data_IF_326439742649
#
_entry.id   IF_326439742649
#
_cell.length_a   1.000
_cell.length_b   1.000
_cell.length_c   1.000
_cell.angle_alpha   90.00
_cell.angle_beta   90.00
_cell.angle_gamma   90.00
#
_symmetry.space_group_name_H-M   'P 1'
#
loop_
_entity.id
_entity.type
_entity.pdbx_description
1 polymer ?
#
# COMPACT_ATOMS: atom_id res chain seq x y z
N UNK A 1 14.89 7.41 17.32
CA UNK A 1 13.93 7.23 16.14
C UNK A 1 13.22 6.10 17.12
N UNK A 2 11.35 7.23 17.49
CA UNK A 2 10.64 6.02 18.49
C UNK A 2 10.20 5.13 17.85
N UNK A 3 10.52 3.98 18.44
CA UNK A 3 10.44 2.79 17.23
C UNK A 3 8.62 2.12 17.65
N UNK A 4 8.19 2.80 18.26
CA UNK A 4 6.68 2.79 18.76
C UNK A 4 5.40 3.42 18.10
N UNK A 5 4.89 3.08 16.51
CA UNK A 5 3.95 3.53 16.11
C UNK A 5 3.26 4.45 17.04
N UNK A 6 2.02 5.02 16.62
CA UNK A 6 0.70 5.56 17.55
C UNK A 6 0.43 4.31 18.47
N UNK A 7 0.43 4.69 19.90
CA UNK A 7 0.22 4.01 20.92
C UNK A 7 -0.75 2.83 20.52
N UNK A 8 -0.55 1.29 20.62
CA UNK A 8 -2.00 0.31 20.30
C UNK A 8 -2.14 0.41 19.49
N UNK A 9 -0.87 0.67 18.15
CA UNK A 9 -0.99 0.17 17.04
C UNK A 9 -0.66 -1.52 16.96
N UNK A 10 -1.22 -2.82 16.29
CA UNK A 10 -1.29 -3.89 16.14
C UNK A 10 0.05 -4.43 15.15
N UNK A 11 0.52 -5.31 15.51
CA UNK A 11 2.02 -5.91 15.39
C UNK A 11 1.90 -6.52 13.97
N UNK A 12 0.96 -6.30 12.97
CA UNK A 12 0.55 -6.89 11.54
C UNK A 12 0.83 -5.77 10.96
N UNK A 13 0.28 -4.30 11.42
CA UNK A 13 0.63 -3.04 11.28
C UNK A 13 1.72 -3.03 10.93
N UNK A 14 2.89 -2.72 12.27
CA UNK A 14 3.93 -2.39 12.30
C UNK A 14 5.10 -3.20 11.22
N UNK A 15 4.24 -4.31 11.28
CA UNK A 15 5.54 -5.51 10.54
C UNK A 15 5.52 -5.30 8.52
N UNK A 16 3.89 -4.49 8.49
CA UNK A 16 3.91 -3.97 7.10
C UNK A 16 4.56 -3.06 7.06
N UNK A 17 4.40 -1.74 8.36
CA UNK A 17 5.24 -0.62 7.77
C UNK A 17 6.59 -0.92 7.53
N UNK A 18 7.45 -1.75 8.72
CA UNK A 18 8.92 -1.95 8.43
C UNK A 18 9.27 -2.78 7.06
N UNK A 19 8.40 -3.53 6.52
CA UNK A 19 8.51 -4.07 5.59
C UNK A 19 8.72 -3.10 4.20
N UNK A 20 7.62 -2.23 3.84
CA UNK A 20 7.62 -1.24 2.92
C UNK A 20 8.91 -0.20 3.10
N UNK A 21 9.17 0.39 5.23
CA UNK A 21 10.56 0.96 4.31
C UNK A 21 12.01 0.37 4.33
N UNK A 22 12.04 -0.82 4.52
CA UNK A 22 12.86 -1.58 4.05
C UNK A 22 13.53 -1.52 2.41
N UNK A 23 12.01 -1.71 1.77
CA UNK A 23 11.64 -1.70 0.60
C UNK A 23 12.03 -1.10 -0.42
N UNK A 24 11.78 0.31 0.19
CA UNK A 24 11.39 1.68 -0.70
C UNK A 24 11.98 2.95 0.48
N UNK A 25 12.00 3.30 1.27
CA UNK A 25 12.90 3.90 1.97
C UNK A 25 14.03 3.61 2.63
N UNK A 26 14.51 2.81 3.04
CA UNK A 26 15.80 2.23 3.45
C UNK A 26 16.80 2.27 1.67
N UNK A 27 15.78 2.10 0.50
CA UNK A 27 16.57 2.34 -1.18
C UNK A 27 16.02 3.81 -1.50
N UNK A 28 16.35 4.91 -0.65
CA UNK A 28 15.90 6.06 -1.52
C UNK A 28 14.90 6.12 -2.64
N UNK A 29 13.94 5.18 -2.44
CA UNK A 29 12.62 4.80 -3.91
C UNK A 29 11.77 5.20 -3.65
N UNK A 30 11.67 6.54 -2.65
CA UNK A 30 9.90 6.82 -2.32
C UNK A 30 9.70 7.27 -0.93
N UNK A 31 8.57 6.85 -0.41
CA UNK A 31 7.97 7.24 0.85
C UNK A 31 7.28 6.05 1.26
N UNK A 32 6.93 5.66 2.57
CA UNK A 32 5.76 5.30 3.52
C UNK A 32 5.31 5.78 4.64
N UNK A 33 4.21 5.98 4.86
CA UNK A 33 3.40 6.24 6.02
C UNK A 33 2.46 5.49 6.44
N UNK A 34 1.92 5.44 7.87
CA UNK A 34 1.16 5.00 8.63
C UNK A 34 -0.09 5.53 9.16
N UNK A 35 -1.18 5.48 8.39
CA UNK A 35 -2.51 6.37 9.16
C UNK A 35 -3.22 5.42 9.94
N UNK A 36 -3.91 6.11 10.39
CA UNK A 36 -4.96 5.97 11.80
C UNK A 36 -6.26 6.29 11.16
N UNK A 37 -7.20 5.89 11.29
CA UNK A 37 -8.42 6.17 10.76
C UNK A 37 -9.94 5.72 11.21
N UNK A 38 -11.10 6.18 11.58
CA UNK A 38 -12.25 5.56 12.02
C UNK A 38 -13.26 5.68 11.07
N UNK A 39 -13.78 4.10 10.66
CA UNK A 39 -14.52 4.24 9.91
C UNK A 39 -16.02 3.54 10.51
N UNK A 40 -17.14 4.45 10.80
CA UNK A 40 -18.28 3.74 11.55
C UNK A 40 -18.10 3.28 13.11
N UNK A 41 -17.27 4.45 13.65
CA UNK A 41 -17.16 3.62 15.03
C UNK A 41 -15.76 2.90 14.97
N UNK A 42 -15.22 2.22 14.22
CA UNK A 42 -14.52 1.25 13.68
C UNK A 42 -12.68 1.29 13.72
N UNK A 43 -11.77 1.33 14.36
CA UNK A 43 -10.95 2.00 13.97
C UNK A 43 -10.16 0.83 12.76
N UNK A 44 -9.22 1.83 12.09
CA UNK A 44 -8.75 0.91 10.83
C UNK A 44 -7.32 1.78 11.06
N UNK A 45 -6.19 0.70 10.25
CA UNK A 45 -4.84 1.35 9.93
C UNK A 45 -4.84 0.65 8.47
N UNK A 46 -3.95 2.02 7.82
CA UNK A 46 -3.81 1.98 6.41
C UNK A 46 -2.05 2.00 6.63
N UNK A 47 -1.59 1.13 5.91
CA UNK A 47 0.06 1.32 5.69
C UNK A 47 -0.01 1.88 4.25
N UNK A 48 0.36 2.92 4.13
CA UNK A 48 0.24 3.58 2.24
C UNK A 48 2.18 3.26 2.15
N UNK A 49 2.20 3.61 1.09
CA UNK A 49 4.00 3.54 0.28
C UNK A 49 3.72 3.82 -0.83
N UNK A 50 4.32 4.77 -1.47
CA UNK A 50 4.67 5.56 -2.85
C UNK A 50 6.15 5.42 -3.36
N UNK A 51 6.52 5.17 -4.44
CA UNK A 51 7.17 5.03 -5.04
C UNK A 51 7.41 6.10 -6.16
N UNK A 52 8.69 6.54 -6.01
CA UNK A 52 9.21 7.94 -7.16
C UNK A 52 8.74 7.20 -8.54
N UNK A 53 8.80 6.07 -9.00
CA UNK A 53 8.12 5.46 -10.12
C UNK A 53 6.83 5.79 -10.40
N UNK A 54 5.80 6.62 -9.61
CA UNK A 54 4.51 6.63 -9.47
C UNK A 54 3.80 5.50 -9.20
N UNK A 55 4.43 4.38 -9.13
CA UNK A 55 3.76 3.44 -8.47
C UNK A 55 3.44 3.67 -6.87
N UNK A 56 2.17 2.84 -6.26
CA UNK A 56 2.30 2.88 -4.82
C UNK A 56 1.23 1.60 -4.22
N UNK A 57 1.45 1.41 -3.11
CA UNK A 57 1.47 0.15 -2.24
C UNK A 57 0.21 0.78 -1.38
N UNK A 58 -0.70 -0.24 -1.18
CA UNK A 58 -2.38 0.32 0.32
C UNK A 58 -1.71 -1.33 1.13
N UNK A 59 -2.15 -1.53 2.06
CA UNK A 59 -2.37 -2.56 3.27
C UNK A 59 -3.53 -2.07 4.23
N UNK A 60 -4.41 -2.30 4.57
CA UNK A 60 -5.43 -2.03 5.34
C UNK A 60 -5.81 -3.10 6.30
N UNK A 61 -5.96 -2.72 7.16
CA UNK A 61 -6.16 -3.41 9.04
C UNK A 61 -7.25 -3.14 9.88
N UNK A 62 -7.59 -4.01 10.32
CA UNK A 62 -8.74 -3.52 11.24
C UNK A 62 -7.90 -3.15 12.39
N UNK A 63 -8.97 -2.29 13.50
CA UNK A 63 -7.87 -2.59 15.21
C UNK A 63 -7.29 -3.95 15.61
N UNK A 64 -7.57 -4.65 15.05
CA UNK A 64 -6.86 -6.05 15.77
C UNK A 64 -5.40 -6.36 15.43
N UNK A 65 -5.51 -5.43 14.00
CA UNK A 65 -4.47 -6.04 13.14
C UNK A 65 -4.91 -7.29 12.20
N UNK A 66 -5.75 -7.36 11.70
CA UNK A 66 -6.33 -8.37 10.78
C UNK A 66 -6.76 -7.72 9.33
N UNK A 67 -5.79 -8.28 8.05
CA UNK A 67 -5.95 -7.76 7.14
C UNK A 67 -7.68 -7.51 6.56
N UNK A 68 -7.72 -6.29 5.95
CA UNK A 68 -9.10 -6.21 5.44
C UNK A 68 -8.76 -5.94 3.96
N UNK A 69 -7.60 -5.81 3.68
CA UNK A 69 -7.37 -5.55 2.09
C UNK A 69 -6.19 -5.04 1.71
N UNK A 70 -5.56 -5.38 0.47
CA UNK A 70 -4.07 -4.55 0.07
C UNK A 70 -4.61 -4.37 -1.44
N UNK A 71 -4.18 -3.10 -1.75
CA UNK A 71 -4.12 -2.41 -3.15
C UNK A 71 -2.92 -2.26 -3.73
N UNK A 72 -2.77 -2.27 -4.65
CA UNK A 72 -1.50 -1.76 -5.96
C UNK A 72 -2.46 -0.34 -5.98
N UNK A 73 -1.70 1.11 -5.92
CA UNK A 73 -2.02 2.36 -6.45
C UNK A 73 -1.39 2.60 -7.74
N UNK A 74 -2.27 3.04 -9.23
CA UNK A 74 -1.60 3.27 -10.05
C UNK A 74 -2.13 4.50 -10.72
N UNK A 75 -1.38 5.89 -10.11
CA UNK A 75 -1.69 7.38 -10.43
C UNK A 75 -3.16 7.57 -9.31
N UNK A 76 -3.15 7.06 -8.60
CA UNK A 76 -4.33 6.94 -7.49
C UNK A 76 -5.37 6.36 -7.26
N UNK A 77 -5.52 5.45 -8.52
CA UNK A 77 -6.58 4.46 -8.46
C UNK A 77 -6.58 3.22 -7.72
N UNK A 78 -6.82 2.80 -6.90
CA UNK A 78 -6.67 1.09 -5.98
C UNK A 78 -7.22 0.22 -6.52
N UNK A 79 -6.28 -0.67 -6.74
CA UNK A 79 -6.51 -2.08 -7.76
C UNK A 79 -6.44 -3.19 -6.41
N UNK A 80 -7.17 -3.74 -6.03
CA UNK A 80 -7.33 -4.77 -4.80
C UNK A 80 -6.66 -5.93 -5.39
N UNK A 81 -6.03 -6.33 -4.54
CA UNK A 81 -5.48 -7.61 -5.44
C UNK A 81 -4.67 -8.14 -3.76
N UNK A 82 -3.62 -9.48 -3.66
CA UNK A 82 -3.31 -10.11 -2.68
C UNK A 82 -2.15 -9.96 -2.19
N UNK A 83 -2.05 -10.19 -0.85
CA UNK A 83 -0.68 -9.38 -0.05
C UNK A 83 0.83 -9.72 -0.82
N UNK A 84 0.53 -10.91 -1.29
CA UNK A 84 2.18 -11.96 -1.96
C UNK A 84 1.95 -11.10 -3.10
N UNK A 85 1.33 -10.44 -4.37
CA UNK A 85 1.56 -9.49 -5.21
C UNK A 85 1.44 -8.18 -5.08
N UNK A 86 1.02 -7.80 -4.17
CA UNK A 86 1.89 -5.97 -3.51
C UNK A 86 3.13 -6.27 -3.25
N UNK A 87 3.72 -7.08 -2.26
CA UNK A 87 5.20 -7.30 -1.81
C UNK A 87 5.80 -7.44 -2.51
N UNK A 88 5.74 -8.82 -3.78
CA UNK A 88 6.61 -8.71 -4.39
C UNK A 88 7.16 -7.71 -5.34
N UNK A 89 6.08 -7.01 -5.66
CA UNK A 89 5.84 -6.02 -7.32
C UNK A 89 6.94 -4.77 -6.16
N UNK A 90 6.41 -4.51 -5.03
CA UNK A 90 7.54 -3.62 -3.99
C UNK A 90 8.80 -3.98 -3.90
N UNK A 91 9.12 -5.39 -3.47
CA UNK A 91 10.50 -5.58 -3.30
C UNK A 91 11.27 -6.20 -4.49
N UNK A 92 10.78 -6.34 -5.71
CA UNK A 92 11.18 -7.20 -6.64
C UNK A 92 11.30 -5.97 -7.18
N UNK A 93 10.42 -5.45 -7.87
CA UNK A 93 10.14 -4.53 -9.19
C UNK A 93 9.40 -5.30 -10.16
N UNK A 94 9.46 -6.38 -9.98
CA UNK A 94 8.86 -7.76 -11.54
C UNK A 94 7.36 -7.63 -11.55
N UNK A 95 7.23 -7.05 -12.52
CA UNK A 95 5.86 -6.56 -13.46
C UNK A 95 5.22 -8.13 -14.19
N UNK A 96 4.04 -8.17 -13.71
CA UNK A 96 3.19 -8.64 -14.13
C UNK A 96 2.24 -8.24 -15.26
N UNK A 97 2.29 -9.13 -16.67
CA UNK A 97 1.51 -8.61 -17.68
C UNK A 97 0.08 -8.33 -17.27
N UNK A 98 -0.54 -8.70 -16.30
CA UNK A 98 -2.06 -8.61 -16.30
C UNK A 98 -1.84 -7.24 -15.18
N UNK A 99 -0.95 -6.88 -14.49
CA UNK A 99 -1.17 -5.64 -13.56
C UNK A 99 -0.58 -4.81 -14.63
N UNK A 100 -0.17 -3.94 -15.92
CA UNK A 100 0.60 -3.92 -16.92
C UNK A 100 -0.90 -3.72 -17.86
N UNK A 101 -1.49 -4.29 -17.86
CA UNK A 101 -2.85 -4.26 -18.85
C UNK A 101 -4.04 -3.98 -17.82
N UNK A 102 -3.98 -4.30 -16.84
CA UNK A 102 -4.64 -3.12 -15.49
C UNK A 102 -4.32 -1.72 -15.28
N UNK A 103 -3.23 -1.66 -15.29
CA UNK A 103 -2.75 -0.34 -15.52
C UNK A 103 -2.96 0.38 -16.66
N UNK A 104 -3.03 -0.10 -17.85
CA UNK A 104 -3.16 0.64 -19.35
C UNK A 104 -5.06 0.61 -19.23
N UNK A 105 -5.71 -0.27 -18.62
CA UNK A 105 -7.26 0.11 -18.60
C UNK A 105 -7.31 1.04 -17.75
N UNK A 106 -6.92 1.12 -16.63
CA UNK A 106 -7.19 2.77 -15.66
C UNK A 106 -6.48 3.33 -16.45
N UNK A 107 -5.57 3.78 -17.45
CA UNK A 107 -5.18 4.78 -17.81
C UNK A 107 -6.07 5.10 -19.20
N UNK A 108 -6.65 4.47 -19.71
CA UNK A 108 -7.86 4.60 -20.58
C UNK A 108 -9.04 5.03 -19.85
N UNK A 109 -9.43 4.84 -18.76
CA UNK A 109 -10.76 5.36 -18.23
C UNK A 109 -10.46 6.35 -17.71
N UNK A 110 -9.16 6.96 -17.02
CA UNK A 110 -9.20 8.00 -16.55
C UNK A 110 -8.90 9.30 -17.76
N UNK A 111 -8.41 8.96 -19.21
CA UNK A 111 -8.37 9.96 -20.20
C UNK A 111 -9.52 9.80 -20.74
N UNK A 112 -10.45 8.76 -21.07
CA UNK A 112 -11.51 9.06 -21.46
C UNK A 112 -12.29 9.87 -20.63
N UNK A 113 -12.29 11.20 -20.51
CA UNK A 113 -13.18 12.46 -20.31
C UNK A 113 -14.57 12.03 -20.76
N UNK A 114 -15.79 12.49 -20.68
CA UNK A 114 -17.22 12.66 -21.08
C UNK A 114 -16.97 13.71 -22.09
#
# INVERSE_FOLDING_TARGET
MNDDGPQGTPRAVLDALRFYERAVTDRDNGSVGLFAWELDGSPLYLVRCTTDGSDGFLEVYDRDGSALGFARTYESCPVWTSRGVVRRRAFVGDHDEVDDQLADAAKRFAGAGP
#
